data_IF_881537053910
#
_entry.id   IF_881537053910
#
_cell.length_a   1.000
_cell.length_b   1.000
_cell.length_c   1.000
_cell.angle_alpha   90.00
_cell.angle_beta   90.00
_cell.angle_gamma   90.00
#
_symmetry.space_group_name_H-M   'P 1'
#
loop_
_entity.id
_entity.type
_entity.pdbx_description
1 polymer ?
#
# COMPACT_ATOMS: atom_id res chain seq x y z
N UNK A 1 14.68 -8.60 -2.14
CA UNK A 1 15.61 -8.29 -3.41
C UNK A 1 16.27 -7.27 -3.26
N UNK A 2 17.14 -6.87 -3.42
CA UNK A 2 17.87 -5.61 -4.17
C UNK A 2 17.20 -4.91 -4.95
N UNK A 3 17.10 -3.63 -5.15
CA UNK A 3 16.46 -2.80 -6.15
C UNK A 3 17.09 -2.63 -7.38
N UNK A 4 16.73 -3.35 -9.22
CA UNK A 4 16.99 -2.56 -10.11
C UNK A 4 16.52 -2.36 -11.20
N UNK A 5 16.91 -1.10 -11.51
CA UNK A 5 15.90 -0.34 -12.16
C UNK A 5 15.77 -0.95 -14.01
N UNK A 6 16.60 -2.03 -14.13
CA UNK A 6 16.69 -2.75 -15.64
C UNK A 6 16.35 -3.76 -15.23
N UNK A 7 15.55 -4.32 -14.02
CA UNK A 7 15.18 -5.96 -13.57
C UNK A 7 14.13 -5.69 -14.49
N UNK A 8 13.53 -6.59 -15.44
CA UNK A 8 12.20 -6.80 -15.73
C UNK A 8 11.70 -8.70 -15.03
N UNK A 9 12.12 -8.87 -14.33
CA UNK A 9 11.86 -10.51 -13.39
C UNK A 9 10.55 -10.13 -13.08
N UNK A 10 10.28 -9.12 -12.48
CA UNK A 10 8.38 -8.63 -11.88
C UNK A 10 7.91 -8.25 -12.59
N UNK A 11 7.79 -8.26 -13.82
CA UNK A 11 7.00 -7.70 -15.35
C UNK A 11 6.83 -8.38 -16.38
N UNK A 12 5.49 -8.98 -16.20
CA UNK A 12 5.29 -10.01 -17.41
C UNK A 12 5.39 -9.87 -18.72
N UNK A 13 5.49 -10.99 -20.09
CA UNK A 13 5.89 -10.32 -21.41
C UNK A 13 5.02 -9.94 -22.05
N UNK A 14 3.77 -9.54 -21.73
CA UNK A 14 2.59 -9.32 -22.39
C UNK A 14 2.52 -7.53 -21.66
N UNK A 15 3.13 -7.50 -20.31
CA UNK A 15 3.19 -6.25 -20.08
C UNK A 15 4.00 -5.74 -20.86
N UNK A 16 5.11 -6.44 -20.51
CA UNK A 16 6.54 -5.33 -21.76
C UNK A 16 6.17 -5.09 -22.87
N UNK A 17 5.47 -5.99 -23.69
CA UNK A 17 4.76 -5.74 -25.05
C UNK A 17 3.73 -4.60 -25.14
N UNK A 18 2.85 -4.34 -24.28
CA UNK A 18 2.30 -3.20 -23.91
C UNK A 18 2.67 -1.84 -23.64
N UNK A 19 4.16 -2.15 -23.05
CA UNK A 19 4.54 -0.93 -22.93
C UNK A 19 5.28 -0.11 -23.71
N UNK A 20 5.97 -1.15 -24.89
CA UNK A 20 6.78 -0.94 -26.14
C UNK A 20 5.50 -0.24 -27.49
N UNK A 21 4.44 -0.81 -26.91
CA UNK A 21 3.69 -0.50 -27.98
C UNK A 21 3.00 1.38 -27.96
N UNK A 22 3.12 1.36 -26.03
CA UNK A 22 2.40 2.68 -26.03
C UNK A 22 3.67 3.63 -26.05
N UNK A 23 4.69 3.74 -26.34
CA UNK A 23 6.01 4.23 -26.65
C UNK A 23 5.48 5.15 -27.90
N UNK A 24 4.51 4.93 -28.76
CA UNK A 24 3.74 5.30 -29.75
C UNK A 24 2.96 6.31 -30.12
N UNK A 25 2.78 7.30 -28.56
CA UNK A 25 1.84 8.25 -28.30
C UNK A 25 0.43 7.70 -27.64
N UNK A 26 0.27 6.37 -27.21
CA UNK A 26 -1.07 5.98 -26.77
C UNK A 26 -0.72 5.77 -25.31
N UNK A 27 -1.28 6.33 -24.54
CA UNK A 27 -1.40 5.86 -23.15
C UNK A 27 -2.75 5.61 -22.21
N UNK A 28 -2.56 4.55 -21.70
CA UNK A 28 -3.31 4.60 -20.31
C UNK A 28 -3.56 5.31 -19.10
N UNK A 29 -4.44 5.40 -18.29
CA UNK A 29 -4.26 6.01 -17.10
C UNK A 29 -5.42 5.85 -16.21
N UNK A 30 -5.29 5.49 -14.97
CA UNK A 30 -6.67 4.75 -13.90
C UNK A 30 -6.71 6.91 -13.11
N UNK A 31 -6.30 7.86 -13.67
CA UNK A 31 -6.96 8.65 -13.43
C UNK A 31 -8.15 9.57 -13.81
N UNK A 32 -9.01 9.93 -13.07
CA UNK A 32 -10.03 10.75 -13.47
C UNK A 32 -9.89 12.17 -14.98
N UNK A 33 -10.63 12.53 -15.38
CA UNK A 33 -10.40 13.66 -15.76
C UNK A 33 -10.05 14.77 -15.58
N UNK A 34 -10.25 15.39 -14.08
CA UNK A 34 -9.63 15.96 -13.90
C UNK A 34 -8.17 15.83 -12.83
N UNK A 35 -8.10 15.01 -12.79
CA UNK A 35 -6.69 14.45 -12.15
C UNK A 35 -5.15 14.76 -13.28
N UNK A 36 -6.04 13.70 -14.28
CA UNK A 36 -5.19 14.35 -15.26
C UNK A 36 -4.81 15.84 -15.74
N UNK A 37 -5.62 16.08 -15.94
CA UNK A 37 -5.29 17.84 -16.39
C UNK A 37 -4.33 18.57 -15.10
N UNK A 38 -4.87 18.23 -13.92
CA UNK A 38 -4.16 18.74 -12.75
C UNK A 38 -2.70 18.44 -12.61
N UNK A 39 -2.36 16.88 -13.00
CA UNK A 39 -1.13 16.67 -13.32
C UNK A 39 -0.52 17.01 -14.22
N UNK A 40 -1.24 17.32 -15.64
CA UNK A 40 -0.71 18.12 -16.47
C UNK A 40 0.04 19.67 -16.59
N UNK A 41 -0.83 20.66 -15.47
CA UNK A 41 -0.63 21.55 -15.00
C UNK A 41 0.42 21.52 -14.07
N UNK A 42 0.82 20.60 -13.04
CA UNK A 42 1.74 20.03 -12.04
C UNK A 42 2.96 20.44 -12.83
N UNK A 43 3.22 20.23 -14.64
CA UNK A 43 4.47 19.53 -15.10
C UNK A 43 4.94 18.35 -15.02
N UNK A 44 3.72 17.38 -14.59
CA UNK A 44 3.97 16.34 -15.17
C UNK A 44 3.31 15.47 -16.02
N UNK A 45 3.85 14.86 -17.34
CA UNK A 45 3.12 14.05 -18.84
C UNK A 45 3.13 13.00 -18.23
N UNK A 46 1.45 11.91 -18.05
CA UNK A 46 1.28 10.48 -17.86
C UNK A 46 1.78 9.36 -18.99
N UNK A 47 2.30 8.90 -18.61
CA UNK A 47 3.05 7.64 -19.76
C UNK A 47 2.15 6.32 -19.94
N UNK A 48 1.59 6.17 -18.62
CA UNK A 48 1.09 5.31 -18.84
C UNK A 48 0.41 4.34 -17.44
N UNK A 49 -0.26 3.44 -17.87
CA UNK A 49 -0.85 2.61 -16.30
C UNK A 49 0.48 1.43 -15.81
N UNK A 50 0.36 1.45 -14.98
CA UNK A 50 1.60 0.87 -13.93
C UNK A 50 0.56 -0.50 -13.42
N UNK A 51 1.45 -1.72 -13.17
CA UNK A 51 0.82 -2.64 -12.57
C UNK A 51 1.64 -3.46 -11.93
N UNK A 52 1.64 -3.92 -10.81
CA UNK A 52 2.49 -5.04 -9.97
C UNK A 52 1.20 -6.11 -8.67
N UNK A 53 1.66 -6.89 -9.38
CA UNK A 53 1.00 -7.73 -8.76
C UNK A 53 1.57 -9.23 -8.06
N UNK A 54 1.64 -9.67 -6.45
CA UNK A 54 1.85 -10.26 -6.12
C UNK A 54 0.91 -11.79 -5.44
N UNK A 55 0.93 -12.85 -5.67
CA UNK A 55 0.07 -13.90 -5.33
C UNK A 55 1.53 -14.28 -3.89
N UNK A 56 0.35 -14.38 -3.10
CA UNK A 56 1.19 -14.97 -1.64
C UNK A 56 0.35 -15.98 -1.27
N UNK A 57 1.61 -16.93 -0.39
CA UNK A 57 0.89 -18.19 -0.19
C UNK A 57 0.46 -17.56 1.99
N UNK A 58 -0.07 -17.52 2.44
CA UNK A 58 -0.71 -16.85 3.76
C UNK A 58 -0.84 -18.11 4.62
N UNK A 59 1.17 -18.13 5.43
CA UNK A 59 0.75 -19.34 6.22
C UNK A 59 0.05 -19.10 7.64
N UNK A 60 -0.79 -20.34 7.55
CA UNK A 60 -1.10 -20.58 9.45
C UNK A 60 -0.29 -20.42 10.34
N UNK A 61 -0.62 -18.75 11.56
CA UNK A 61 -0.18 -18.93 12.38
C UNK A 61 -0.79 -19.15 13.81
N UNK A 62 -0.58 -19.62 14.78
CA UNK A 62 -1.63 -20.54 15.82
C UNK A 62 -2.17 -19.75 17.23
N UNK A 63 -2.77 -18.80 16.85
CA UNK A 63 -3.37 -17.83 17.85
C UNK A 63 -3.69 -18.12 19.32
N UNK A 64 -3.41 -17.27 20.29
CA UNK A 64 -3.39 -17.70 21.56
C UNK A 64 -4.80 -17.70 21.97
N UNK A 65 -5.74 -18.19 22.16
CA UNK A 65 -7.35 -18.20 22.94
C UNK A 65 -7.34 -16.77 24.11
N UNK A 66 -6.46 -16.80 24.61
CA UNK A 66 -6.52 -15.86 26.23
C UNK A 66 -5.15 -14.42 26.16
N UNK A 67 -4.68 -14.18 25.00
CA UNK A 67 -3.67 -13.32 25.18
C UNK A 67 -4.59 -12.38 23.62
N UNK A 68 -4.28 -11.14 23.53
CA UNK A 68 -4.35 -10.23 22.87
C UNK A 68 -3.15 -9.78 22.49
N UNK A 69 -2.52 -9.84 21.40
CA UNK A 69 -1.29 -9.97 20.47
C UNK A 69 -1.00 -9.78 19.24
N UNK A 70 -0.34 -9.47 18.59
CA UNK A 70 -0.02 -9.00 17.21
C UNK A 70 0.71 -10.69 16.68
N UNK A 71 0.02 -10.70 16.06
CA UNK A 71 0.47 -12.02 14.54
C UNK A 71 1.26 -11.53 14.05
N UNK A 72 2.75 -11.53 14.22
CA UNK A 72 3.70 -11.29 13.72
C UNK A 72 3.92 -12.28 11.98
N UNK A 73 3.91 -12.80 12.50
CA UNK A 73 4.38 -14.05 10.85
C UNK A 73 3.21 -13.77 9.75
N UNK A 74 2.03 -13.25 10.00
CA UNK A 74 1.24 -13.21 9.12
C UNK A 74 0.67 -11.56 8.91
N UNK A 75 1.37 -10.24 9.89
CA UNK A 75 1.71 -8.81 9.71
C UNK A 75 3.03 -9.08 8.75
N UNK A 76 4.34 -9.43 8.90
CA UNK A 76 5.07 -9.69 7.81
C UNK A 76 4.87 -10.34 6.68
N UNK A 77 3.96 -11.29 6.41
CA UNK A 77 3.45 -11.69 5.02
C UNK A 77 2.87 -10.67 4.36
N UNK A 78 1.62 -10.17 5.24
CA UNK A 78 0.99 -9.04 4.52
C UNK A 78 1.59 -7.92 4.23
N UNK A 79 2.83 -7.32 5.06
CA UNK A 79 3.81 -6.35 4.27
C UNK A 79 4.53 -6.56 3.53
N UNK A 80 5.24 -8.03 3.19
CA UNK A 80 6.11 -8.39 2.13
C UNK A 80 5.73 -8.37 0.92
N UNK A 81 4.00 -8.99 1.00
CA UNK A 81 3.35 -9.77 -0.35
C UNK A 81 2.70 -7.98 -0.87
N UNK A 82 2.77 -6.94 -0.01
CA UNK A 82 2.40 -5.47 -1.01
C UNK A 82 3.47 -4.78 -1.21
N UNK A 83 4.85 -5.12 -0.42
CA UNK A 83 6.23 -4.53 -0.69
C UNK A 83 6.60 -5.02 -2.16
N UNK A 84 6.37 -6.70 -2.64
CA UNK A 84 6.58 -7.03 -3.79
C UNK A 84 5.64 -6.62 -5.00
N UNK A 85 4.10 -6.19 -4.74
CA UNK A 85 3.69 -5.87 -5.52
C UNK A 85 4.01 -4.27 -5.97
N UNK A 86 4.26 -3.63 -5.04
CA UNK A 86 5.06 -2.09 -5.09
C UNK A 86 6.22 -1.92 -5.61
N UNK A 87 7.10 -2.97 -5.64
CA UNK A 87 8.24 -2.85 -6.09
C UNK A 87 7.97 -3.89 -7.88
N UNK A 88 7.00 -4.41 -8.26
CA UNK A 88 7.09 -4.67 -9.50
C UNK A 88 6.44 -3.24 -10.35
N UNK A 89 5.52 -2.65 -9.56
CA UNK A 89 4.78 -1.48 -10.12
C UNK A 89 6.13 -0.63 -10.57
N UNK A 90 7.11 -0.49 -9.54
CA UNK A 90 7.88 0.56 -9.83
C UNK A 90 9.09 0.37 -10.81
N UNK A 91 9.23 -1.09 -10.84
CA UNK A 91 9.86 -1.64 -12.12
C UNK A 91 9.53 -1.19 -13.29
N UNK A 92 7.96 -1.80 -13.75
CA UNK A 92 7.12 -1.38 -14.93
C UNK A 92 7.51 0.21 -15.04
N UNK A 93 7.20 1.46 -13.91
CA UNK A 93 7.45 3.04 -14.40
C UNK A 93 8.87 2.99 -14.73
N UNK A 94 9.95 2.03 -14.31
CA UNK A 94 10.80 2.56 -14.93
C UNK A 94 11.30 2.16 -16.37
N UNK A 95 10.54 1.15 -16.60
CA UNK A 95 10.60 0.70 -17.94
C UNK A 95 9.57 1.91 -19.02
N UNK A 96 8.91 2.81 -18.17
CA UNK A 96 8.72 3.76 -19.07
C UNK A 96 9.35 4.97 -18.77
N UNK A 97 10.59 4.91 -18.16
CA UNK A 97 11.23 5.97 -17.75
C UNK A 97 10.83 7.33 -17.21
N UNK A 98 10.05 6.93 -15.68
CA UNK A 98 9.20 7.28 -15.05
C UNK A 98 9.78 8.36 -13.97
N UNK A 99 9.36 9.13 -13.30
CA UNK A 99 10.03 10.09 -12.36
C UNK A 99 9.24 9.47 -11.04
N UNK A 100 7.58 9.10 -11.07
CA UNK A 100 6.97 8.72 -10.11
C UNK A 100 5.81 8.22 -10.67
N UNK A 101 5.42 8.27 -9.89
CA UNK A 101 3.62 7.23 -9.82
C UNK A 101 3.33 7.79 -9.03
N UNK A 102 1.62 8.08 -9.63
CA UNK A 102 0.97 9.05 -9.06
C UNK A 102 -0.86 7.97 -8.98
N UNK A 103 -1.44 8.28 -7.69
CA UNK A 103 -2.82 7.81 -7.06
C UNK A 103 -2.85 6.13 -7.59
N UNK A 104 -1.62 5.95 -6.60
CA UNK A 104 -0.94 4.28 -6.07
C UNK A 104 -2.33 4.14 -5.03
N UNK A 105 -3.00 2.64 -5.57
CA UNK A 105 -4.17 2.33 -4.83
C UNK A 105 -3.90 0.26 -4.86
N UNK A 106 -3.48 0.13 -3.75
CA UNK A 106 -3.33 -1.58 -2.81
C UNK A 106 -4.47 -1.81 -2.70
N UNK A 107 -4.65 -3.23 -3.55
CA UNK A 107 -6.13 -4.03 -3.23
C UNK A 107 -5.03 -5.18 -2.85
N UNK A 108 -6.64 -6.21 -2.44
CA UNK A 108 -5.98 -6.87 -2.11
C UNK A 108 -7.50 -8.23 -2.65
N UNK A 109 -6.91 -8.79 -3.71
CA UNK A 109 -7.93 -9.85 -4.02
C UNK A 109 -7.93 -11.28 -3.40
N UNK A 110 -8.73 -11.55 -3.37
CA UNK A 110 -9.19 -13.46 -2.80
C UNK A 110 -9.74 -14.30 -3.87
N UNK A 111 -9.55 -15.41 -4.60
CA UNK A 111 -10.11 -16.47 -5.24
C UNK A 111 -10.01 -17.34 -4.99
N UNK A 112 -11.37 -18.35 -5.51
CA UNK A 112 -11.93 -19.71 -4.46
C UNK A 112 -10.61 -20.88 -5.26
N UNK A 113 -9.19 -20.21 -5.46
CA UNK A 113 -8.73 -21.12 -6.21
C UNK A 113 -7.47 -21.46 -4.53
N UNK A 114 -7.64 -20.95 -3.41
CA UNK A 114 -7.23 -21.61 -2.57
C UNK A 114 -7.74 -20.71 -0.68
N UNK A 115 -7.77 -20.90 0.22
CA UNK A 115 -8.29 -19.93 1.11
C UNK A 115 -6.86 -19.55 1.77
N UNK A 116 -5.74 -19.80 1.21
CA UNK A 116 -4.32 -19.52 2.00
C UNK A 116 -3.22 -18.82 1.06
N UNK A 117 -4.79 -18.40 -0.24
CA UNK A 117 -3.80 -17.34 -1.35
C UNK A 117 -4.70 -15.88 -1.34
N UNK A 118 -3.63 -14.86 -1.23
CA UNK A 118 -3.91 -13.77 -1.22
C UNK A 118 -3.50 -12.98 -3.05
N UNK A 119 -3.97 -12.48 -3.50
CA UNK A 119 -3.34 -11.51 -4.66
C UNK A 119 -3.02 -9.95 -4.27
N UNK A 120 -2.09 -9.61 -4.38
CA UNK A 120 -1.80 -8.10 -3.56
C UNK A 120 -1.36 -7.54 -4.89
N UNK A 121 -2.37 -6.82 -5.56
CA UNK A 121 -2.21 -5.97 -6.47
C UNK A 121 -2.46 -3.96 -6.09
N UNK A 122 -1.04 -3.53 -7.06
CA UNK A 122 -0.62 -2.47 -6.33
C UNK A 122 -0.91 -2.04 -8.08
N UNK A 123 -1.33 -0.90 -8.38
CA UNK A 123 -1.91 0.19 -9.70
C UNK A 123 -1.71 1.53 -9.20
N UNK A 124 -1.24 2.11 -10.60
CA UNK A 124 -1.28 3.55 -10.10
C UNK A 124 -0.98 4.01 -11.82
N UNK A 125 -0.54 5.55 -11.61
CA UNK A 125 -0.27 6.18 -13.31
C UNK A 125 1.41 6.48 -13.17
N UNK A 126 2.17 6.10 -14.10
CA UNK A 126 3.26 6.57 -14.27
C UNK A 126 3.37 7.86 -14.66
N UNK A 127 4.47 8.82 -14.45
CA UNK A 127 4.27 10.38 -14.41
C UNK A 127 5.80 10.60 -15.03
N UNK A 128 6.20 11.83 -15.69
CA UNK A 128 7.27 12.37 -16.01
C UNK A 128 7.58 14.01 -16.02
N UNK A 129 8.02 14.12 -15.28
CA UNK A 129 8.15 15.55 -15.32
C UNK A 129 8.54 16.64 -16.65
N UNK A 130 8.29 17.64 -17.19
CA UNK A 130 8.61 17.85 -19.03
C UNK A 130 10.12 18.68 -19.15
N UNK A 131 10.17 19.19 -17.88
CA UNK A 131 11.67 19.79 -18.17
C UNK A 131 12.62 18.58 -17.92
N UNK A 132 12.46 17.27 -17.69
CA UNK A 132 13.65 16.58 -17.02
C UNK A 132 14.37 16.47 -15.95
N UNK A 133 14.15 17.70 -15.42
CA UNK A 133 14.49 17.32 -13.70
C UNK A 133 14.24 16.34 -13.17
N UNK A 134 15.10 15.58 -12.90
CA UNK A 134 15.01 13.93 -11.84
C UNK A 134 14.28 14.36 -10.66
N UNK A 135 13.17 14.14 -10.61
CA UNK A 135 11.90 14.37 -9.53
C UNK A 135 11.81 13.07 -8.74
N UNK A 136 12.86 12.38 -8.77
CA UNK A 136 12.63 10.81 -8.18
C UNK A 136 12.66 10.77 -6.75
N UNK A 137 12.63 9.54 -6.26
CA UNK A 137 12.70 9.57 -4.70
C UNK A 137 14.55 9.95 -4.59
N UNK A 138 14.74 9.85 -3.03
CA UNK A 138 15.60 9.98 -2.50
C UNK A 138 16.45 8.76 -3.07
N UNK A 139 16.30 7.88 -2.88
CA UNK A 139 16.96 6.61 -3.18
C UNK A 139 17.31 6.27 -4.50
N UNK A 140 16.67 7.22 -5.36
CA UNK A 140 16.81 7.04 -6.91
C UNK A 140 15.84 6.16 -7.72
N UNK A 141 14.69 5.44 -6.82
CA UNK A 141 13.55 4.75 -7.61
C UNK A 141 12.79 6.07 -7.78
N UNK A 142 11.48 5.68 -8.53
CA UNK A 142 10.26 6.35 -9.13
C UNK A 142 9.42 6.74 -7.59
N UNK A 143 9.16 8.16 -7.83
CA UNK A 143 8.11 8.47 -6.23
C UNK A 143 7.05 7.53 -6.49
N UNK A 144 6.46 7.10 -5.24
CA UNK A 144 5.45 6.70 -5.34
C UNK A 144 4.74 7.26 -4.60
N UNK A 145 2.73 7.80 -4.64
CA UNK A 145 2.30 8.26 -4.07
C UNK A 145 0.68 7.61 -4.80
N UNK A 146 -0.36 7.92 -3.50
CA UNK A 146 -1.27 7.20 -3.20
C UNK A 146 -2.79 8.81 -3.53
N UNK A 147 -1.98 9.85 -3.39
CA UNK A 147 -2.66 10.85 -3.33
C UNK A 147 -3.73 11.26 -4.76
N UNK A 148 -4.79 11.97 -4.73
CA UNK A 148 -5.12 12.07 -6.08
C UNK A 148 -4.44 13.19 -6.93
N UNK A 149 -4.56 12.98 -8.23
CA UNK A 149 -3.88 13.90 -9.06
C UNK A 149 -4.50 15.67 -8.40
N UNK A 150 -5.43 15.70 -8.08
CA UNK A 150 -6.27 17.03 -7.09
C UNK A 150 -4.68 17.12 -6.25
N UNK A 151 -4.88 16.41 -4.99
CA UNK A 151 -4.50 16.46 -4.10
C UNK A 151 -2.44 16.67 -3.82
N UNK A 152 -1.97 15.63 -5.09
CA UNK A 152 -1.08 15.80 -5.94
C UNK A 152 -1.03 17.41 -6.25
N UNK A 153 -1.25 18.11 -7.19
CA UNK A 153 -0.94 18.87 -8.05
C UNK A 153 -1.02 20.11 -6.37
N UNK A 154 -2.06 19.94 -5.66
CA UNK A 154 -1.94 21.33 -4.81
C UNK A 154 -0.52 20.94 -3.44
N UNK A 155 -0.47 20.03 -3.20
CA UNK A 155 1.06 19.43 -2.41
C UNK A 155 1.88 20.72 -3.34
N UNK A 156 2.38 19.99 -4.93
CA UNK A 156 3.19 20.81 -5.39
C UNK A 156 2.98 21.87 -5.16
N UNK A 157 1.68 22.91 -5.41
CA UNK A 157 1.99 24.05 -5.52
C UNK A 157 2.45 24.78 -4.11
N UNK A 158 2.17 24.19 -3.07
CA UNK A 158 2.60 24.41 -1.75
C UNK A 158 4.15 24.45 -1.30
N UNK A 159 4.67 23.79 -2.63
CA UNK A 159 5.95 23.59 -2.70
C UNK A 159 6.69 22.41 -1.93
N UNK A 160 5.67 21.62 -1.92
CA UNK A 160 6.19 19.96 -1.00
C UNK A 160 5.96 18.87 -2.40
N UNK A 161 6.74 18.06 -2.03
CA UNK A 161 6.78 17.09 -3.77
C UNK A 161 6.73 15.40 -2.53
N UNK A 162 5.90 14.78 -3.38
CA UNK A 162 6.28 13.19 -2.91
C UNK A 162 6.92 12.48 -2.96
N UNK A 163 7.82 12.05 -1.84
CA UNK A 163 9.12 11.02 -2.12
C UNK A 163 8.64 9.73 -2.20
N UNK A 164 7.70 9.17 -1.45
CA UNK A 164 7.12 7.75 -1.21
C UNK A 164 6.04 7.41 -1.00
N UNK A 165 5.53 6.10 -1.48
CA UNK A 165 4.22 5.69 -0.70
C UNK A 165 4.80 5.42 0.58
N UNK A 166 3.92 5.30 2.32
CA UNK A 166 4.92 4.59 3.10
C UNK A 166 3.38 3.51 3.69
N UNK A 167 3.67 2.58 4.35
CA UNK A 167 2.42 1.99 4.94
C UNK A 167 2.92 1.63 6.15
N UNK A 168 1.74 0.95 6.75
CA UNK A 168 2.21 -0.05 8.23
C UNK A 168 0.76 -1.09 7.92
N UNK A 169 1.49 -2.90 8.29
CA UNK A 169 0.61 -3.20 8.70
C UNK A 169 0.22 -3.86 9.62
N UNK A 170 -0.61 -4.06 10.79
CA UNK A 170 -0.42 -4.96 11.85
C UNK A 170 -1.66 -5.91 11.99
N UNK A 171 -1.37 -7.67 11.43
CA UNK A 171 -2.46 -8.49 11.97
C UNK A 171 -2.46 -8.70 12.93
N UNK A 172 -3.52 -8.39 14.32
CA UNK A 172 -3.63 -8.78 15.72
C UNK A 172 -4.78 -9.67 15.54
N UNK A 173 -4.60 -10.68 17.12
CA UNK A 173 -5.48 -11.60 16.97
C UNK A 173 -6.25 -10.37 18.66
N UNK A 174 -7.36 -10.77 19.13
CA UNK A 174 -7.96 -9.66 19.85
C UNK A 174 -8.64 -11.34 20.83
N UNK A 175 -8.10 -11.51 22.61
CA UNK A 175 -7.97 -12.28 23.03
C UNK A 175 -9.81 -12.10 23.08
N UNK A 176 -10.81 -13.87 23.15
CA UNK A 176 -11.74 -13.84 23.90
C UNK A 176 -12.14 -13.49 25.88
N UNK A 177 -13.42 -13.17 25.53
CA UNK A 177 -13.46 -12.73 26.56
C UNK A 177 -13.65 -14.73 27.71
N UNK A 178 -13.34 -14.29 29.13
CA UNK A 178 -14.15 -15.82 29.55
C UNK A 178 -15.38 -15.65 30.10
N UNK A 179 -16.14 -16.58 30.14
CA UNK A 179 -17.34 -16.91 30.38
C UNK A 179 -18.09 -16.35 31.27
N UNK A 180 -16.96 -16.29 32.51
CA UNK A 180 -17.51 -15.51 34.05
C UNK A 180 -17.59 -13.99 33.66
N UNK A 181 -16.82 -13.11 32.90
CA UNK A 181 -16.66 -12.00 32.25
C UNK A 181 -17.91 -11.72 31.56
N UNK A 182 -18.41 -12.54 30.54
CA UNK A 182 -19.42 -12.32 29.62
C UNK A 182 -20.79 -12.54 30.59
N UNK A 183 -20.52 -13.07 31.15
CA UNK A 183 -21.69 -13.15 32.13
C UNK A 183 -22.10 -12.15 32.86
N UNK A 184 -20.81 -11.27 33.84
CA UNK A 184 -21.37 -10.05 34.19
C UNK A 184 -21.51 -8.73 33.62
N UNK A 185 -22.11 -8.93 32.53
CA UNK A 185 -21.58 -8.00 31.04
C UNK A 185 -22.95 -8.12 30.43
N UNK A 186 -23.90 -9.14 30.50
CA UNK A 186 -25.52 -9.35 30.56
C UNK A 186 -26.20 -7.81 30.66
N UNK A 187 -27.14 -7.44 29.73
CA UNK A 187 -27.67 -6.24 29.79
C UNK A 187 -26.87 -5.08 30.19
N UNK A 188 -25.60 -4.84 30.15
CA UNK A 188 -25.20 -3.92 30.45
C UNK A 188 -24.09 -3.11 29.18
N UNK A 189 -24.90 -1.57 28.93
CA UNK A 189 -23.90 -1.27 27.59
C UNK A 189 -22.60 -0.02 28.81
N UNK A 190 -21.59 -0.94 28.85
CA UNK A 190 -20.27 -0.50 28.79
C UNK A 190 -19.07 -0.38 27.58
N UNK A 191 -18.22 0.17 27.94
CA UNK A 191 -17.01 0.17 27.18
C UNK A 191 -16.62 -1.85 27.39
N UNK A 192 -15.61 -1.77 26.48
CA UNK A 192 -15.13 -3.26 26.79
C UNK A 192 -13.41 -3.41 26.55
N UNK A 193 -12.77 -2.73 27.92
CA UNK A 193 -11.41 -1.99 27.61
C UNK A 193 -10.40 -3.19 27.05
N UNK A 194 -10.57 -4.60 27.34
CA UNK A 194 -10.14 -5.18 26.29
C UNK A 194 -9.86 -5.46 24.97
N UNK A 195 -10.72 -5.32 24.57
CA UNK A 195 -11.29 -5.11 23.06
C UNK A 195 -10.66 -3.57 22.76
N UNK A 196 -10.88 -2.13 23.53
CA UNK A 196 -10.40 -1.39 22.89
C UNK A 196 -9.30 -1.58 22.81
N UNK A 197 -8.26 -1.39 23.76
CA UNK A 197 -7.10 -1.47 24.31
C UNK A 197 -6.23 -1.86 23.44
N UNK A 198 -6.75 -3.35 22.43
CA UNK A 198 -6.37 -4.52 21.93
C UNK A 198 -6.24 -3.58 20.24
N UNK A 199 -7.03 -2.78 19.99
CA UNK A 199 -7.47 -2.15 18.54
C UNK A 199 -6.75 -1.03 18.79
N UNK A 200 -6.26 -0.59 20.03
CA UNK A 200 -5.40 0.62 20.05
C UNK A 200 -3.93 0.09 20.10
N UNK A 201 -3.57 -0.90 20.52
CA UNK A 201 -1.95 -1.06 20.55
C UNK A 201 -1.80 -1.83 18.84
N UNK A 202 -2.72 -2.50 18.06
CA UNK A 202 -2.47 -2.46 16.78
C UNK A 202 -2.91 -1.20 16.11
N UNK A 203 -3.12 -0.36 15.92
CA UNK A 203 -3.22 1.06 15.07
C UNK A 203 -1.81 1.74 15.42
N UNK A 204 -1.52 2.13 16.70
CA UNK A 204 -0.05 2.33 17.33
C UNK A 204 0.88 1.43 16.58
N UNK A 205 1.27 0.39 16.13
CA UNK A 205 1.95 -0.46 15.71
C UNK A 205 2.28 -0.32 14.43
N UNK A 206 0.82 -0.32 13.82
CA UNK A 206 0.72 0.16 12.34
C UNK A 206 1.21 1.76 12.29
N UNK A 207 0.78 2.82 12.57
CA UNK A 207 1.39 3.75 12.57
C UNK A 207 2.82 4.08 12.77
N UNK A 208 3.55 3.61 13.96
CA UNK A 208 5.05 3.47 14.32
C UNK A 208 5.57 2.62 12.93
N UNK A 209 4.98 1.68 12.19
CA UNK A 209 5.51 1.09 10.93
C UNK A 209 5.80 2.27 9.58
N UNK A 210 4.73 2.32 9.50
CA UNK A 210 4.76 4.03 8.35
C UNK A 210 5.67 4.87 8.44
N UNK A 211 5.33 5.41 10.35
CA UNK A 211 6.60 6.56 10.41
C UNK A 211 7.85 5.98 10.38
N UNK A 212 8.07 4.96 10.59
CA UNK A 212 9.44 4.20 10.37
C UNK A 212 9.77 3.98 9.00
N UNK A 213 8.96 4.25 7.97
CA UNK A 213 9.23 4.07 6.25
C UNK A 213 9.68 5.82 6.19
N UNK A 214 8.55 6.37 6.67
CA UNK A 214 8.97 7.37 6.24
C UNK A 214 10.33 8.50 6.45
N UNK A 215 10.82 8.35 7.73
CA UNK A 215 12.05 8.29 8.19
C UNK A 215 12.95 7.82 7.25
N UNK A 216 13.31 6.76 6.60
CA UNK A 216 14.01 6.16 5.92
C UNK A 216 14.21 6.43 4.40
N UNK A 217 13.00 7.49 3.91
CA UNK A 217 12.60 8.15 3.02
C UNK A 217 13.12 9.46 2.69
N UNK A 218 13.53 9.74 3.98
CA UNK A 218 13.81 11.21 4.68
C UNK A 218 13.02 12.28 4.23
N UNK A 219 11.45 12.13 4.58
CA UNK A 219 10.74 12.30 4.13
C UNK A 219 10.04 13.73 5.95
N UNK A 220 9.69 15.07 4.98
CA UNK A 220 9.43 15.67 6.32
C UNK A 220 8.12 15.49 7.14
N UNK A 221 7.24 14.85 6.17
CA UNK A 221 6.53 14.14 7.60
C UNK A 221 5.27 13.11 6.21
N UNK A 222 4.09 12.86 6.82
CA UNK A 222 3.12 12.17 5.92
C UNK A 222 1.71 12.56 6.14
N UNK A 223 1.10 13.13 4.58
CA UNK A 223 0.16 13.38 4.57
C UNK A 223 -0.53 12.49 3.95
N UNK A 224 -2.30 12.80 3.67
CA UNK A 224 -3.17 11.70 2.96
C UNK A 224 -3.34 10.13 3.66
N UNK A 225 -2.77 10.66 5.09
CA UNK A 225 -3.05 9.15 6.10
C UNK A 225 -4.01 8.31 6.01
N UNK A 226 -4.10 7.34 5.52
CA UNK A 226 -5.63 6.50 5.28
C UNK A 226 -5.37 5.23 6.51
N UNK A 227 -6.54 5.07 7.88
CA UNK A 227 -6.73 4.13 8.26
C UNK A 227 -7.60 3.15 7.84
N UNK A 228 -7.36 1.51 7.85
CA UNK A 228 -8.56 0.73 7.41
C UNK A 228 -8.13 -0.40 8.25
N UNK A 229 -9.35 -0.26 8.87
CA UNK A 229 -9.56 -1.92 9.46
C UNK A 229 -9.84 -3.11 8.84
N UNK A 230 -9.37 -4.35 8.54
CA UNK A 230 -9.96 -5.37 7.36
C UNK A 230 -10.30 -6.46 7.69
N UNK A 231 -11.60 -7.31 8.27
CA UNK A 231 -11.10 -8.72 8.62
C UNK A 231 -10.93 -9.32 7.07
N UNK A 232 -9.89 -10.07 7.16
CA UNK A 232 -9.45 -10.81 6.19
C UNK A 232 -9.90 -12.63 6.19
N UNK A 233 -10.60 -12.83 6.71
CA UNK A 233 -10.96 -14.12 6.80
C UNK A 233 -10.41 -15.12 7.79
N UNK A 234 -8.82 -14.64 8.18
CA UNK A 234 -8.21 -15.66 8.94
C UNK A 234 -8.35 -16.40 10.38
N UNK A 235 -9.61 -15.63 11.01
CA UNK A 235 -10.32 -15.76 11.74
C UNK A 235 -11.40 -15.03 11.98
N UNK A 236 -12.27 -15.28 13.32
CA UNK A 236 -13.33 -14.29 13.38
C UNK A 236 -12.62 -13.12 14.63
N UNK A 237 -11.62 -13.63 15.23
CA UNK A 237 -10.59 -12.69 16.49
C UNK A 237 -9.65 -12.21 15.69
N UNK A 238 -8.98 -12.28 14.47
CA UNK A 238 -8.29 -11.87 13.60
C UNK A 238 -8.72 -10.32 13.00
N UNK A 239 -7.83 -9.52 13.10
CA UNK A 239 -7.90 -7.88 12.38
C UNK A 239 -6.87 -7.48 11.44
N UNK A 240 -6.97 -6.80 10.29
CA UNK A 240 -5.49 -6.50 9.82
C UNK A 240 -6.37 -4.90 9.79
N UNK A 241 -4.97 -3.93 10.68
CA UNK A 241 -5.20 -2.51 10.35
C UNK A 241 -4.00 -2.12 9.58
N UNK A 242 -4.78 -1.46 8.44
CA UNK A 242 -3.29 -1.00 7.65
C UNK A 242 -3.29 0.28 7.26
N UNK A 243 -2.35 1.17 7.88
CA UNK A 243 -1.73 2.93 7.64
C UNK A 243 -1.63 2.88 6.93
#
# INVERSE_FOLDING_TARGET
MSYDPTSTEGVPEHGRERLAQMRGGFFTSDLSVNEFLLVKQAGFDPLGLVIGSSIYHIGFQQSSWKQSVEMSVLSQAMYEARELAMTRMEEEADQFGADGIVGVRLDIGRYEWGEHLAEFIAIGTAVKHREGKLHRAPNGRPFTSDLSGQDFWTLLASGHRPVGLVMGSCVYHVAHQGMFASMRQIGQNIEMPNFTQALYDARELAMERMQKEAETLQAEGIVGVQLQERSHGWGSHVIEFFA
#
